data_IF_740827500120
#
_entry.id   IF_740827500120
#
_cell.length_a   1.000
_cell.length_b   1.000
_cell.length_c   1.000
_cell.angle_alpha   90.00
_cell.angle_beta   90.00
_cell.angle_gamma   90.00
#
_symmetry.space_group_name_H-M   'P 1'
#
loop_
_entity.id
_entity.type
_entity.pdbx_description
1 polymer ?
#
# COMPACT_ATOMS: atom_id res chain seq x y z
N UNK A 1 4.50 13.36 -3.25
CA UNK A 1 5.71 14.03 -2.56
C UNK A 1 6.40 12.22 -2.08
N UNK A 2 7.71 12.50 -2.24
CA UNK A 2 8.34 10.76 -1.27
C UNK A 2 8.01 11.50 0.51
N UNK A 3 7.74 10.37 1.00
CA UNK A 3 7.26 10.37 2.75
C UNK A 3 8.64 10.93 3.20
N UNK A 4 8.71 11.86 3.62
CA UNK A 4 9.67 12.50 4.61
C UNK A 4 10.28 11.93 5.71
N UNK A 5 11.60 11.34 5.92
CA UNK A 5 12.13 10.99 7.23
C UNK A 5 12.45 12.15 7.79
N UNK A 6 11.58 11.83 8.72
CA UNK A 6 12.10 13.33 9.84
C UNK A 6 13.49 12.44 11.09
N UNK A 7 14.09 13.40 11.62
CA UNK A 7 14.66 12.68 12.95
C UNK A 7 13.81 12.16 13.94
N UNK A 8 12.39 12.37 14.08
CA UNK A 8 11.63 11.53 14.77
C UNK A 8 10.89 10.31 13.90
N UNK A 9 11.36 9.70 13.10
CA UNK A 9 11.31 8.57 11.85
C UNK A 9 11.93 7.35 12.75
N UNK A 10 11.29 6.41 13.17
CA UNK A 10 11.55 5.37 14.25
C UNK A 10 12.09 5.00 13.14
N UNK A 11 13.73 3.81 13.46
CA UNK A 11 14.62 3.47 12.55
C UNK A 11 13.59 2.39 12.27
N UNK A 12 13.45 1.69 10.89
CA UNK A 12 13.08 0.70 10.00
C UNK A 12 13.36 -0.67 10.70
N UNK A 13 12.53 -1.31 11.20
CA UNK A 13 12.77 -2.63 12.19
C UNK A 13 12.71 -3.75 11.13
N UNK A 14 13.26 -4.96 11.94
CA UNK A 14 14.29 -5.60 11.87
C UNK A 14 13.24 -6.60 10.57
N UNK A 15 13.48 -7.04 9.04
CA UNK A 15 12.99 -7.46 8.04
C UNK A 15 12.01 -6.56 7.06
N UNK A 16 13.02 -5.31 7.68
CA UNK A 16 12.65 -3.74 6.30
C UNK A 16 13.31 -4.08 4.75
N UNK A 17 13.98 -4.45 4.78
CA UNK A 17 15.18 -4.90 3.77
C UNK A 17 14.74 -5.74 2.48
N UNK A 18 14.01 -6.87 3.11
CA UNK A 18 13.36 -7.77 2.61
C UNK A 18 11.72 -7.18 1.73
N UNK A 19 11.51 -6.40 2.05
CA UNK A 19 9.88 -5.86 1.75
C UNK A 19 10.26 -4.58 1.17
N UNK A 20 11.18 -3.26 1.21
CA UNK A 20 11.53 -2.20 1.18
C UNK A 20 11.17 -2.44 -0.57
N UNK A 21 11.70 -3.05 -1.15
CA UNK A 21 11.92 -2.86 -2.72
C UNK A 21 10.80 -3.30 -3.43
N UNK A 22 10.42 -4.32 -2.91
CA UNK A 22 8.68 -4.81 -3.23
C UNK A 22 7.77 -3.42 -3.41
N UNK A 23 7.82 -2.95 -1.60
CA UNK A 23 7.06 -1.53 -1.75
C UNK A 23 7.57 -0.36 -2.18
N UNK A 24 8.69 -0.17 -2.80
CA UNK A 24 9.43 1.17 -3.58
C UNK A 24 8.83 0.64 -4.78
N UNK A 25 8.30 -0.71 -5.39
CA UNK A 25 7.91 -0.71 -6.67
C UNK A 25 6.29 -0.34 -7.06
N UNK A 26 5.54 -0.72 -5.73
CA UNK A 26 4.11 -0.69 -5.89
C UNK A 26 4.24 1.41 -5.51
N UNK A 27 5.23 1.52 -5.03
CA UNK A 27 4.97 3.39 -4.69
C UNK A 27 5.42 4.25 -6.29
N UNK A 28 6.40 3.55 -6.77
CA UNK A 28 6.81 3.76 -8.76
C UNK A 28 5.22 3.23 -9.23
N UNK A 29 4.90 2.57 -9.02
CA UNK A 29 3.51 1.85 -9.77
C UNK A 29 2.36 3.22 -9.28
N UNK A 30 2.31 3.48 -8.60
CA UNK A 30 1.42 4.62 -7.44
C UNK A 30 1.40 5.85 -8.70
N UNK A 31 2.62 6.71 -8.59
CA UNK A 31 3.34 7.50 -8.90
C UNK A 31 3.27 7.55 -10.59
N UNK A 32 3.07 6.41 -11.21
CA UNK A 32 2.96 6.22 -12.36
C UNK A 32 1.64 6.49 -12.76
N UNK A 33 0.98 5.60 -12.46
CA UNK A 33 -1.10 5.45 -12.72
C UNK A 33 -1.26 7.08 -12.10
N UNK A 34 -0.27 7.49 -11.36
CA UNK A 34 -1.38 9.09 -11.48
C UNK A 34 -1.18 10.54 -12.15
N UNK A 35 0.08 9.59 -12.96
CA UNK A 35 0.86 10.73 -14.12
C UNK A 35 0.28 10.47 -15.52
N UNK A 36 -0.88 9.41 -15.28
CA UNK A 36 -1.48 9.13 -16.11
C UNK A 36 -2.24 9.55 -17.00
N UNK A 37 -2.22 10.45 -17.88
CA UNK A 37 -3.51 11.50 -18.28
C UNK A 37 -4.30 10.98 -18.94
N UNK A 38 -5.35 10.89 -18.38
CA UNK A 38 -6.82 10.15 -18.27
C UNK A 38 -7.55 10.51 -19.85
N UNK A 39 -7.03 10.73 -21.20
CA UNK A 39 -7.54 11.40 -22.17
C UNK A 39 -8.14 10.51 -22.99
N UNK A 40 -9.57 10.58 -23.34
CA UNK A 40 -10.88 10.22 -23.47
C UNK A 40 -10.85 8.61 -22.90
N UNK A 41 -10.56 8.61 -20.89
CA UNK A 41 -10.88 8.17 -20.48
C UNK A 41 -11.97 8.39 -19.28
N UNK A 42 -12.81 7.27 -19.24
CA UNK A 42 -13.97 8.09 -17.87
C UNK A 42 -13.08 7.74 -16.55
N UNK A 43 -13.48 9.19 -15.74
CA UNK A 43 -13.24 9.28 -14.59
C UNK A 43 -12.94 8.17 -13.78
N UNK A 44 -13.80 7.01 -13.79
CA UNK A 44 -13.68 5.90 -13.18
C UNK A 44 -12.73 5.02 -13.35
N UNK A 45 -12.18 4.90 -15.06
CA UNK A 45 -11.36 3.82 -15.08
C UNK A 45 -10.13 4.63 -15.35
N UNK A 46 -9.72 6.24 -15.30
CA UNK A 46 -8.57 6.84 -15.00
C UNK A 46 -8.09 6.10 -13.14
N UNK A 47 -9.02 6.19 -12.36
CA UNK A 47 -8.97 6.03 -10.99
C UNK A 47 -8.59 4.73 -10.22
N UNK A 48 -9.31 3.38 -11.02
CA UNK A 48 -9.11 2.50 -11.36
C UNK A 48 -7.91 1.48 -10.98
N UNK A 49 -6.99 1.84 -11.91
CA UNK A 49 -5.68 1.61 -12.03
C UNK A 49 -5.29 1.99 -10.26
N UNK A 50 -5.32 3.21 -9.41
CA UNK A 50 -5.04 3.59 -8.41
C UNK A 50 -5.40 2.59 -7.43
N UNK A 51 -6.78 2.37 -7.41
CA UNK A 51 -7.59 1.45 -6.63
C UNK A 51 -6.54 0.25 -6.61
N UNK A 52 -6.28 -0.58 -7.69
CA UNK A 52 -5.66 -1.78 -7.66
C UNK A 52 -4.40 -1.76 -7.14
N UNK A 53 -3.18 -0.98 -7.74
CA UNK A 53 -1.95 -1.05 -7.07
C UNK A 53 -2.14 -0.86 -5.52
N UNK A 54 -2.84 0.40 -5.14
CA UNK A 54 -3.42 0.03 -3.61
C UNK A 54 -3.70 -0.87 -2.79
N UNK A 55 -4.89 -1.58 -3.14
CA UNK A 55 -5.56 -3.20 -2.56
C UNK A 55 -4.02 -4.12 -3.03
N UNK A 56 -2.98 -4.17 -3.83
CA UNK A 56 -2.25 -4.83 -4.20
C UNK A 56 -1.12 -4.78 -2.97
N UNK A 57 -1.07 -3.66 -2.96
CA UNK A 57 0.18 -2.84 -1.71
C UNK A 57 -0.28 -3.47 0.06
N UNK A 58 -1.17 -2.89 -0.02
CA UNK A 58 -2.12 -3.18 1.15
C UNK A 58 -2.25 -5.49 1.47
N UNK A 59 -2.57 -5.96 0.30
CA UNK A 59 -2.60 -7.46 0.67
C UNK A 59 -1.06 -8.06 0.60
N UNK A 60 -0.17 -7.29 -0.31
CA UNK A 60 1.16 -8.16 -0.11
C UNK A 60 1.93 -8.05 1.58
N UNK A 61 1.53 -6.55 2.22
CA UNK A 61 1.44 -6.27 3.39
C UNK A 61 1.10 -7.87 4.54
N UNK A 62 -0.44 -7.95 3.89
CA UNK A 62 -0.78 -8.92 4.79
C UNK A 62 -0.40 -9.49 5.01
N UNK A 63 -0.01 -10.50 3.58
CA UNK A 63 0.49 -11.92 3.75
C UNK A 63 2.12 -11.93 4.15
N UNK A 64 2.43 -11.05 4.01
CA UNK A 64 4.12 -10.73 4.82
C UNK A 64 4.01 -10.70 6.01
N UNK A 65 2.97 -10.59 6.92
CA UNK A 65 2.68 -10.25 8.33
C UNK A 65 2.08 -11.33 8.85
N UNK A 66 0.74 -11.89 8.44
CA UNK A 66 -0.23 -13.27 8.69
C UNK A 66 0.42 -14.53 8.53
N UNK A 67 0.96 -14.33 7.00
CA UNK A 67 1.09 -15.59 6.25
C UNK A 67 2.31 -16.03 6.70
N UNK A 68 3.10 -15.38 6.06
CA UNK A 68 4.75 -15.78 5.92
C UNK A 68 5.34 -15.31 6.99
N UNK A 69 4.87 -14.55 8.58
CA UNK A 69 5.93 -13.87 9.72
C UNK A 69 6.71 -13.67 9.30
N UNK A 70 7.50 -13.77 8.21
CA UNK A 70 8.66 -12.68 8.11
C UNK A 70 8.96 -10.95 8.99
N UNK A 71 7.87 -10.66 9.16
CA UNK A 71 7.71 -9.36 9.76
C UNK A 71 7.62 -9.55 11.41
N UNK A 72 8.43 -8.38 11.82
CA UNK A 72 8.29 -8.72 13.68
C UNK A 72 6.78 -7.50 14.04
N UNK A 73 6.33 -8.00 14.68
CA UNK A 73 5.23 -7.37 15.56
C UNK A 73 5.20 -5.84 15.42
N UNK A 74 6.66 -5.50 16.01
CA UNK A 74 6.60 -4.30 16.52
C UNK A 74 6.89 -2.66 14.83
N UNK A 75 6.97 -3.93 14.33
CA UNK A 75 7.35 -3.14 12.74
C UNK A 75 5.94 -2.27 12.23
N UNK A 76 4.83 -3.37 12.43
CA UNK A 76 3.33 -3.48 11.64
C UNK A 76 2.15 -2.53 12.49
N UNK A 77 2.38 -1.92 13.85
CA UNK A 77 1.73 -1.34 14.27
C UNK A 77 1.61 0.42 13.31
N UNK A 78 2.95 1.05 13.30
CA UNK A 78 3.08 1.87 12.02
C UNK A 78 2.39 1.97 10.41
N UNK A 79 2.46 0.60 10.37
CA UNK A 79 2.48 0.66 8.77
C UNK A 79 0.63 -0.12 8.87
N UNK A 80 0.71 -0.40 9.91
CA UNK A 80 -0.91 -0.50 10.11
C UNK A 80 -2.11 0.58 10.21
N UNK A 81 -1.22 1.61 11.13
CA UNK A 81 -1.76 2.86 11.27
C UNK A 81 -1.45 3.81 9.92
N UNK A 82 -0.70 3.68 8.96
CA UNK A 82 -0.65 4.39 7.73
C UNK A 82 -1.37 3.65 6.71
N UNK A 83 -2.09 2.30 7.22
CA UNK A 83 -3.17 1.86 5.89
C UNK A 83 -4.39 2.25 6.92
N UNK A 84 -4.70 2.05 8.07
CA UNK A 84 -5.80 2.61 8.72
C UNK A 84 -6.35 4.53 8.36
N UNK A 85 -5.08 5.25 8.70
CA UNK A 85 -5.46 6.33 7.94
C UNK A 85 -6.09 6.75 6.99
N UNK A 86 -6.13 5.75 5.70
CA UNK A 86 -6.47 5.88 4.45
C UNK A 86 -7.81 4.31 4.55
N UNK A 87 -8.35 4.93 5.41
CA UNK A 87 -9.80 4.33 5.46
C UNK A 87 -10.94 3.18 4.65
N UNK A 88 -10.47 3.63 3.25
CA UNK A 88 -10.90 3.27 1.64
C UNK A 88 -11.07 1.90 2.11
N UNK A 89 -9.61 1.25 2.20
CA UNK A 89 -9.04 0.02 1.91
C UNK A 89 -10.17 -0.66 2.60
N UNK A 90 -10.04 -0.75 4.30
CA UNK A 90 -10.91 -2.19 4.74
C UNK A 90 -12.54 -2.34 4.35
N UNK A 91 -12.77 -1.49 3.65
CA UNK A 91 -13.98 -1.14 3.48
C UNK A 91 -14.35 -1.77 2.46
N UNK A 92 -13.37 -1.05 1.12
CA UNK A 92 -13.42 -1.62 -0.38
C UNK A 92 -13.09 -3.41 -0.46
N UNK A 93 -11.97 -3.60 0.96
CA UNK A 93 -11.68 -5.20 0.41
C UNK A 93 -12.78 -6.02 1.10
N UNK A 94 -13.69 -5.60 1.98
CA UNK A 94 -14.40 -6.27 2.58
C UNK A 94 -16.23 -6.78 1.42
N UNK A 95 -15.98 -5.26 1.03
CA UNK A 95 -17.07 -5.20 -0.17
C UNK A 95 -16.49 -6.33 -1.62
N UNK A 96 -15.52 -6.01 -1.64
CA UNK A 96 -14.98 -6.97 -2.88
C UNK A 96 -14.75 -8.24 -2.86
N UNK A 97 -14.64 -8.90 -1.37
CA UNK A 97 -14.16 -9.95 -1.14
C UNK A 97 -15.61 -11.04 -0.93
N UNK A 98 -16.54 -10.14 -0.64
CA UNK A 98 -18.08 -10.38 -1.13
C UNK A 98 -18.66 -10.70 -2.01
N UNK A 99 -18.22 -9.90 -3.63
CA UNK A 99 -18.31 -9.94 -4.71
C UNK A 99 -18.23 -11.07 -5.64
N UNK A 100 -16.78 -11.72 -5.02
CA UNK A 100 -16.50 -13.03 -5.77
C UNK A 100 -16.76 -14.18 -4.94
#
# INVERSE_FOLDING_TARGET
>A
MPKIKTLSTKPPPPGWELISEDLESFDERMKAAERESGDGKRRSEVVWPIFRIHHQRSRFIYEMFYVKKKISSGFDLNLINDLKENYMTTVLIKVMLMLI
#
